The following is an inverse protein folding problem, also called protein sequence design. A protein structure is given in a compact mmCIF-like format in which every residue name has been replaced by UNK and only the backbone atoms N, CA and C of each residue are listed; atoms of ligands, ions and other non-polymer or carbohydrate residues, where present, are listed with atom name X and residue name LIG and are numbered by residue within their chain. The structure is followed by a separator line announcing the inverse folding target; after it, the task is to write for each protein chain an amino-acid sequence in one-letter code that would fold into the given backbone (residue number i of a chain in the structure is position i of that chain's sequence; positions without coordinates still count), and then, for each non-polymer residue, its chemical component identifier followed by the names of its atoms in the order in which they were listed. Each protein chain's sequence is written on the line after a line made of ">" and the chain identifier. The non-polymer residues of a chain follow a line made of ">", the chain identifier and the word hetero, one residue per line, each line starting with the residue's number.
data_IF_309212097361
#
_entry.id   IF_309212097361
#
_cell.length_a   1.000
_cell.length_b   1.000
_cell.length_c   1.000
_cell.angle_alpha   90.00
_cell.angle_beta   90.00
_cell.angle_gamma   90.00
#
_symmetry.space_group_name_H-M   'P 1'
#
loop_
_entity.id
_entity.type
_entity.pdbx_description
1 polymer ?
#
# COMPACT_ATOMS: atom_id res chain seq x y z
N UNK A 1 17.71 7.77 13.39
CA UNK A 1 17.08 9.19 12.82
C UNK A 1 16.50 8.26 11.31
N UNK A 2 17.06 7.60 10.53
CA UNK A 2 17.20 6.48 9.66
C UNK A 2 15.68 5.92 9.37
N UNK A 3 15.42 4.77 10.19
CA UNK A 3 14.34 3.94 10.71
C UNK A 3 13.07 4.60 10.21
N UNK A 4 12.94 5.99 10.69
CA UNK A 4 11.37 7.08 10.60
C UNK A 4 11.55 7.28 8.92
N UNK A 5 12.76 7.41 8.21
CA UNK A 5 12.93 7.61 6.93
C UNK A 5 12.50 6.90 6.59
N UNK A 6 13.17 5.16 6.53
CA UNK A 6 12.77 4.20 5.50
C UNK A 6 11.23 3.40 6.10
N UNK A 7 10.83 3.83 7.21
CA UNK A 7 9.28 3.51 7.58
C UNK A 7 8.57 4.20 6.45
N UNK A 8 8.83 5.52 6.67
CA UNK A 8 8.17 6.57 5.95
C UNK A 8 7.68 6.16 4.31
N UNK A 9 9.25 5.89 3.88
CA UNK A 9 9.55 5.54 2.23
C UNK A 9 8.91 4.15 2.06
N UNK A 10 8.68 3.34 2.49
CA UNK A 10 8.40 2.09 2.35
C UNK A 10 7.22 2.02 2.47
N UNK A 11 6.59 2.41 3.58
CA UNK A 11 5.30 1.91 3.87
C UNK A 11 4.66 3.38 3.59
N UNK A 12 4.51 4.21 5.00
CA UNK A 12 3.90 5.81 4.59
C UNK A 12 3.41 6.08 2.94
N UNK A 13 4.35 6.01 1.86
CA UNK A 13 4.62 6.74 0.63
C UNK A 13 3.59 5.67 0.07
N UNK A 14 4.02 4.39 -0.01
CA UNK A 14 3.53 3.77 -1.20
C UNK A 14 1.63 3.46 -0.62
N UNK A 15 1.14 3.68 0.88
CA UNK A 15 0.14 3.70 1.74
C UNK A 15 -0.46 4.98 0.52
N UNK A 16 0.17 6.40 0.87
CA UNK A 16 -0.72 7.51 0.19
C UNK A 16 -0.46 7.14 -1.21
N UNK A 17 -0.06 6.72 -2.00
CA UNK A 17 0.00 6.46 -3.38
C UNK A 17 -1.40 5.72 -3.54
N UNK A 18 -1.30 4.66 -3.16
CA UNK A 18 -2.26 3.50 -3.48
C UNK A 18 -3.74 4.14 -3.07
N UNK A 19 -3.81 4.57 -1.82
CA UNK A 19 -4.70 5.94 -1.38
C UNK A 19 -5.48 6.48 -2.29
N UNK A 20 -4.87 7.45 -3.08
CA UNK A 20 -4.91 8.29 -4.79
C UNK A 20 -5.54 7.44 -5.56
N UNK A 21 -4.38 6.51 -5.83
CA UNK A 21 -5.24 5.67 -6.81
C UNK A 21 -6.23 5.11 -6.92
N UNK A 22 -6.65 4.22 -5.65
CA UNK A 22 -7.84 3.78 -4.83
C UNK A 22 -9.28 5.03 -5.01
N UNK A 23 -8.70 6.12 -4.08
CA UNK A 23 -9.54 7.41 -4.81
C UNK A 23 -9.95 7.54 -6.02
N UNK A 24 -9.35 7.77 -6.84
CA UNK A 24 -9.60 8.08 -8.22
C UNK A 24 -10.06 7.14 -9.12
N UNK A 25 -9.78 5.86 -9.01
CA UNK A 25 -10.07 4.14 -9.68
C UNK A 25 -11.42 4.20 -9.29
N UNK A 26 -11.96 4.74 -7.70
CA UNK A 26 -13.76 4.86 -7.46
C UNK A 26 -14.28 5.99 -7.99
N UNK A 27 -13.55 7.11 -7.99
CA UNK A 27 -14.39 8.29 -8.54
C UNK A 27 -14.57 8.35 -10.19
N UNK A 28 -13.52 7.83 -10.49
CA UNK A 28 -13.63 7.69 -12.18
C UNK A 28 -14.78 6.32 -12.56
N UNK A 29 -14.94 5.04 -12.11
CA UNK A 29 -15.26 3.81 -12.39
C UNK A 29 -16.36 3.52 -11.54
N UNK A 30 -17.00 4.88 -10.29
CA UNK A 30 -18.14 5.06 -9.97
C UNK A 30 -19.69 4.40 -10.25
N UNK A 31 -20.01 3.96 -11.44
CA UNK A 31 -20.60 3.08 -11.85
C UNK A 31 -20.48 1.40 -12.84
N UNK A 32 -19.09 1.51 -12.42
CA UNK A 32 -18.50 -0.34 -13.03
C UNK A 32 -18.21 -0.97 -12.37
N UNK A 33 -16.80 -0.37 -10.80
CA UNK A 33 -16.67 -1.28 -9.89
C UNK A 33 -17.46 -2.18 -9.31
N UNK A 34 -17.42 -3.38 -9.69
CA UNK A 34 -17.75 -4.52 -9.01
C UNK A 34 -17.25 -4.89 -7.64
N UNK A 35 -17.87 -4.89 -6.58
CA UNK A 35 -17.16 -4.70 -4.96
C UNK A 35 -16.12 -6.56 -4.70
N UNK A 36 -16.18 -7.46 -5.78
CA UNK A 36 -14.85 -8.12 -6.37
C UNK A 36 -13.76 -7.60 -6.80
N UNK A 37 -13.95 -6.50 -7.29
CA UNK A 37 -12.61 -6.22 -8.11
C UNK A 37 -11.72 -5.26 -6.82
N UNK A 38 -12.61 -4.57 -6.20
CA UNK A 38 -12.43 -3.82 -4.90
C UNK A 38 -11.36 -4.48 -3.97
N UNK A 39 -12.31 -5.49 -3.42
CA UNK A 39 -11.50 -6.55 -2.93
C UNK A 39 -10.18 -7.23 -3.23
N UNK A 40 -10.34 -7.68 -4.77
CA UNK A 40 -8.56 -8.15 -5.01
C UNK A 40 -7.61 -7.11 -5.17
N UNK A 41 -8.21 -5.89 -5.22
CA UNK A 41 -7.31 -4.83 -5.74
C UNK A 41 -6.37 -4.12 -4.14
N UNK A 42 -7.21 -4.39 -3.01
CA UNK A 42 -6.99 -4.36 -1.19
C UNK A 42 -6.10 -5.36 -1.15
N UNK A 43 -6.75 -6.52 -1.43
CA UNK A 43 -5.87 -8.17 -1.28
C UNK A 43 -4.40 -8.03 -1.85
N UNK A 44 -4.45 -7.79 -3.15
CA UNK A 44 -3.34 -7.13 -3.37
C UNK A 44 -2.19 -6.44 -3.03
N UNK A 45 -2.70 -5.22 -3.03
CA UNK A 45 -2.21 -4.10 -2.34
C UNK A 45 -1.50 -4.89 -1.08
N UNK A 46 -2.47 -4.97 -0.08
CA UNK A 46 -1.93 -5.23 0.72
C UNK A 46 -1.01 -7.15 1.18
N UNK A 47 -0.93 -7.56 0.20
CA UNK A 47 -0.12 -8.48 0.37
C UNK A 47 1.51 -8.16 -0.55
N UNK A 48 1.54 -7.29 -1.18
CA UNK A 48 2.49 -6.31 -1.25
C UNK A 48 3.02 -5.65 -0.59
N UNK A 49 2.57 -5.04 0.74
CA UNK A 49 2.84 -3.72 1.54
C UNK A 49 3.18 -5.29 3.22
N UNK A 50 2.72 -6.20 3.34
CA UNK A 50 3.23 -7.53 3.67
C UNK A 50 4.36 -7.92 3.12
N UNK A 51 4.84 -7.84 2.15
CA UNK A 51 5.84 -8.26 1.59
C UNK A 51 7.34 -7.25 1.61
N UNK A 52 6.93 -6.10 1.17
CA UNK A 52 7.62 -5.11 1.84
C UNK A 52 8.10 -5.28 3.06
N UNK A 53 7.17 -5.58 3.76
CA UNK A 53 8.06 -5.11 5.16
C UNK A 53 8.54 -6.26 5.85
N UNK A 54 8.03 -7.62 5.08
CA UNK A 54 8.73 -8.71 5.18
C UNK A 54 10.10 -8.61 4.88
N UNK A 55 10.46 -8.48 3.69
CA UNK A 55 11.83 -8.39 2.78
C UNK A 55 12.39 -7.26 3.84
N UNK A 56 11.80 -5.74 3.86
CA UNK A 56 12.76 -4.78 4.45
C UNK A 56 12.91 -4.82 5.96
N UNK A 57 12.30 -6.30 6.57
CA UNK A 57 12.15 -6.22 7.97
C UNK A 57 13.46 -6.28 8.48
N UNK A 58 15.22 -6.96 8.44
CA UNK A 58 16.09 -6.62 8.74
C UNK A 58 16.14 -5.17 9.22
N UNK A 59 16.04 -4.22 8.22
CA UNK A 59 16.06 -2.55 8.27
C UNK A 59 15.34 -2.20 8.62
N UNK A 60 13.94 -2.41 9.18
CA UNK A 60 13.09 -2.03 10.04
C UNK A 60 13.43 -2.31 11.36
N UNK A 61 14.05 -3.63 11.85
CA UNK A 61 14.28 -4.38 12.92
C UNK A 61 15.50 -4.06 13.50
N UNK A 62 16.87 -3.78 13.00
CA UNK A 62 17.84 -3.26 13.20
C UNK A 62 17.93 -2.37 14.12
N UNK A 63 17.91 -2.19 15.36
CA UNK A 63 18.07 -0.85 16.39
C UNK A 63 19.43 -0.50 16.76
#
# INVERSE_FOLDING_TARGET
>A
MERNKALTVYVILPCLLFGIVFVAALTKLSTSVSLNQLRLLTTAFGVVLTLIVHTKKDELSKQ
#
